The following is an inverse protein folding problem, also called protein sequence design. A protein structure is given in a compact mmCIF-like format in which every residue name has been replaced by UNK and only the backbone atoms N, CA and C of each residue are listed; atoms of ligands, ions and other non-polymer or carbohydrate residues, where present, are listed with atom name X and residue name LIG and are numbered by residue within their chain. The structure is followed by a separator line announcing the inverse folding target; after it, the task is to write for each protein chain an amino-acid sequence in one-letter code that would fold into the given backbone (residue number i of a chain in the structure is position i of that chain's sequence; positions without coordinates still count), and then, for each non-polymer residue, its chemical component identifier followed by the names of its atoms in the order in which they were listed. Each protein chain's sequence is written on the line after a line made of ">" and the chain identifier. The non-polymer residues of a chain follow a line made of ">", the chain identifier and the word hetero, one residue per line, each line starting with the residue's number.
data_IF_382466245636
#
_entry.id   IF_382466245636
#
_cell.length_a   1.000
_cell.length_b   1.000
_cell.length_c   1.000
_cell.angle_alpha   90.00
_cell.angle_beta   90.00
_cell.angle_gamma   90.00
#
_symmetry.space_group_name_H-M   'P 1'
#
loop_
_entity.id
_entity.type
_entity.pdbx_description
1 polymer ?
#
# COMPACT_ATOMS: atom_id res chain seq x y z
N UNK A 1 27.83 31.73 0.92
CA UNK A 1 26.39 30.88 1.88
C UNK A 1 26.31 29.39 1.41
N UNK A 2 26.21 28.79 2.11
CA UNK A 2 25.19 27.41 1.67
C UNK A 2 24.11 27.66 2.15
N UNK A 3 23.27 27.19 0.86
CA UNK A 3 21.69 26.75 1.22
C UNK A 3 21.04 25.70 2.33
N UNK A 4 20.59 26.40 3.33
CA UNK A 4 20.13 25.29 4.31
C UNK A 4 19.42 24.16 3.42
N UNK A 5 20.16 22.97 3.93
CA UNK A 5 19.42 21.81 2.96
C UNK A 5 18.55 20.74 3.82
N UNK A 6 17.12 20.35 3.48
CA UNK A 6 16.91 19.36 4.24
C UNK A 6 16.21 18.03 4.01
N UNK A 7 16.27 17.18 4.80
CA UNK A 7 16.56 15.86 4.59
C UNK A 7 14.79 15.34 3.46
N UNK A 8 14.99 14.85 2.19
CA UNK A 8 14.05 14.36 1.26
C UNK A 8 13.07 13.63 2.14
N UNK A 9 13.13 12.68 3.15
CA UNK A 9 12.18 12.00 3.63
C UNK A 9 11.62 12.41 4.92
N UNK A 10 12.22 13.04 6.30
CA UNK A 10 11.79 13.22 7.12
C UNK A 10 11.47 14.56 7.68
N UNK A 11 12.19 15.29 6.14
CA UNK A 11 12.40 17.21 6.48
C UNK A 11 13.28 17.41 7.79
N UNK A 12 14.07 17.01 8.53
CA UNK A 12 15.09 17.26 9.35
C UNK A 12 16.16 18.03 8.45
N UNK A 13 17.03 19.09 9.69
CA UNK A 13 17.78 20.29 8.71
C UNK A 13 19.13 19.04 8.42
N UNK A 14 19.54 19.21 7.59
CA UNK A 14 20.77 18.25 6.80
C UNK A 14 22.00 18.78 7.52
N UNK A 15 23.47 17.67 7.68
CA UNK A 15 24.24 18.38 8.33
C UNK A 15 25.41 19.30 7.94
N UNK A 16 25.26 20.20 8.76
CA UNK A 16 26.64 21.62 7.53
C UNK A 16 27.51 21.09 6.85
N UNK A 17 27.90 20.14 7.29
CA UNK A 17 29.42 19.70 6.29
C UNK A 17 28.94 18.53 5.70
N UNK A 18 27.75 18.12 5.04
CA UNK A 18 27.19 17.12 4.29
C UNK A 18 28.08 17.58 3.32
N UNK A 19 28.05 16.36 2.29
CA UNK A 19 27.98 16.46 1.35
C UNK A 19 27.72 16.84 0.49
N UNK A 20 27.40 17.69 -1.04
CA UNK A 20 26.21 18.44 -1.72
C UNK A 20 25.19 17.54 -2.10
N UNK A 21 25.56 16.72 -2.43
CA UNK A 21 24.81 15.23 -2.76
C UNK A 21 24.00 14.60 -1.80
N UNK A 22 24.29 14.47 -0.32
CA UNK A 22 23.65 14.06 0.45
C UNK A 22 22.10 14.26 0.33
N UNK A 23 21.32 13.61 0.47
CA UNK A 23 19.75 13.67 0.01
C UNK A 23 18.93 13.29 1.85
N UNK A 24 19.54 12.58 2.20
CA UNK A 24 19.17 11.90 3.81
C UNK A 24 20.01 12.28 5.02
N UNK A 25 19.36 12.74 6.53
CA UNK A 25 19.92 12.69 7.46
C UNK A 25 20.69 11.76 7.90
N UNK A 26 20.55 10.48 7.63
CA UNK A 26 20.84 9.24 8.04
C UNK A 26 20.46 7.49 7.20
N UNK A 27 20.81 6.84 7.83
CA UNK A 27 20.57 5.63 6.75
C UNK A 27 19.42 4.61 6.86
N UNK A 28 18.71 5.02 7.84
CA UNK A 28 17.32 5.27 8.29
C UNK A 28 16.01 5.78 7.31
N UNK A 29 16.91 7.16 7.02
CA UNK A 29 15.81 7.87 6.52
C UNK A 29 16.00 7.56 5.01
N UNK A 30 16.97 7.07 4.85
CA UNK A 30 17.75 6.72 3.10
C UNK A 30 16.83 5.17 2.70
N UNK A 31 16.61 4.10 4.27
CA UNK A 31 15.72 2.97 4.13
C UNK A 31 14.63 3.66 3.56
N UNK A 32 13.90 4.39 4.52
CA UNK A 32 12.48 4.36 4.01
C UNK A 32 12.08 4.85 3.00
N UNK A 33 13.00 6.15 2.72
CA UNK A 33 12.67 6.56 1.16
C UNK A 33 12.89 5.55 0.11
N UNK A 34 13.90 4.82 0.15
CA UNK A 34 13.52 3.69 -0.48
C UNK A 34 12.47 2.39 -0.70
N UNK A 35 12.04 2.49 0.59
CA UNK A 35 10.65 1.27 0.57
C UNK A 35 9.47 2.16 -0.11
N UNK A 36 9.50 3.48 0.48
CA UNK A 36 8.15 4.29 -0.25
C UNK A 36 8.34 4.25 -1.93
N UNK A 37 9.65 4.22 -2.41
CA UNK A 37 9.70 4.40 -4.00
C UNK A 37 9.30 2.93 -4.45
N UNK A 38 9.67 1.74 -3.57
CA UNK A 38 9.25 0.69 -4.06
C UNK A 38 7.89 0.32 -3.82
N UNK A 39 7.41 0.71 -2.95
CA UNK A 39 5.57 0.72 -2.83
C UNK A 39 5.16 1.26 -3.83
N UNK A 40 5.53 2.48 -4.06
CA UNK A 40 5.03 3.67 -5.14
C UNK A 40 4.91 2.95 -6.61
N UNK A 41 6.29 2.52 -6.89
CA UNK A 41 6.04 1.74 -8.40
C UNK A 41 5.01 0.75 -7.59
N UNK A 42 5.19 -0.81 -6.65
CA UNK A 42 4.14 -1.34 -7.11
C UNK A 42 3.11 -0.92 -6.65
N UNK A 43 2.63 -0.13 -6.38
CA UNK A 43 1.22 0.28 -6.33
C UNK A 43 1.01 1.18 -7.32
N UNK A 44 1.62 1.74 -7.98
CA UNK A 44 1.18 1.94 -9.92
C UNK A 44 0.88 0.98 -10.79
N UNK A 45 2.17 0.35 -10.90
CA UNK A 45 1.86 -1.45 -11.08
C UNK A 45 0.38 -1.79 -11.74
N UNK A 46 0.43 -1.73 -9.87
CA UNK A 46 -0.75 -2.78 -9.57
C UNK A 46 -2.20 -2.10 -9.68
N UNK A 47 -2.37 -0.50 -9.72
CA UNK A 47 -3.26 0.68 -10.54
C UNK A 47 -3.37 0.33 -11.93
N UNK A 48 -2.52 0.06 -12.35
CA UNK A 48 -2.26 -0.04 -14.32
C UNK A 48 -3.14 -1.11 -14.35
N UNK A 49 -3.00 -2.51 -13.78
CA UNK A 49 -3.57 -3.49 -13.50
C UNK A 49 -5.03 -3.71 -13.65
N UNK A 50 -5.32 -3.22 -12.18
CA UNK A 50 -6.63 -2.64 -11.93
C UNK A 50 -7.96 -1.87 -13.14
N UNK A 51 -6.88 -1.00 -13.60
CA UNK A 51 -7.69 0.03 -14.85
C UNK A 51 -7.95 -0.77 -16.13
N UNK A 52 -6.87 -1.92 -16.37
CA UNK A 52 -7.09 -2.73 -17.44
C UNK A 52 -8.00 -3.71 -17.13
N UNK A 53 -8.43 -4.15 -15.97
CA UNK A 53 -9.02 -5.52 -15.63
C UNK A 53 -10.66 -4.81 -15.71
N UNK A 54 -10.73 -3.38 -15.33
CA UNK A 54 -11.78 -2.50 -14.92
C UNK A 54 -12.66 -2.68 -17.04
N UNK A 55 -11.50 -2.08 -17.37
CA UNK A 55 -11.53 -1.81 -19.21
C UNK A 55 -12.29 -3.17 -19.45
N UNK A 56 -11.49 -4.54 -19.06
CA UNK A 56 -11.87 -5.40 -19.67
C UNK A 56 -12.97 -5.99 -19.10
N UNK A 57 -13.71 -5.61 -18.04
CA UNK A 57 -14.42 -5.86 -17.17
C UNK A 57 -14.27 -7.28 -16.64
N UNK A 58 -13.14 -7.83 -16.48
CA UNK A 58 -12.72 -8.60 -15.86
C UNK A 58 -12.61 -8.91 -14.03
N UNK A 59 -13.70 -9.17 -13.93
CA UNK A 59 -14.23 -9.38 -12.45
C UNK A 59 -13.09 -10.22 -11.35
N UNK A 60 -12.61 -11.46 -11.94
CA UNK A 60 -11.25 -12.24 -11.61
C UNK A 60 -10.75 -11.32 -11.02
N UNK A 61 -10.03 -10.54 -11.71
CA UNK A 61 -8.77 -9.90 -11.34
C UNK A 61 -8.85 -8.50 -10.71
N UNK A 62 -10.41 -8.29 -10.72
CA UNK A 62 -10.77 -7.04 -10.14
C UNK A 62 -10.58 -7.59 -8.70
N UNK A 63 -11.06 -8.57 -8.27
CA UNK A 63 -11.28 -9.18 -6.73
C UNK A 63 -10.44 -9.91 -6.58
N UNK A 64 -9.39 -10.28 -7.23
CA UNK A 64 -7.82 -10.20 -6.74
C UNK A 64 -6.94 -8.90 -6.48
N UNK A 65 -6.92 -8.06 -6.63
CA UNK A 65 -6.43 -6.79 -6.58
C UNK A 65 -7.30 -5.63 -6.05
N UNK A 66 -8.19 -6.22 -4.82
CA UNK A 66 -9.06 -5.14 -4.29
C UNK A 66 -9.53 -5.85 -2.85
N UNK A 67 -9.62 -5.10 -1.98
CA UNK A 67 -10.27 -5.69 -0.80
C UNK A 67 -11.88 -5.77 -1.02
N UNK A 68 -12.68 -7.15 -0.61
CA UNK A 68 -14.25 -6.75 -1.00
C UNK A 68 -14.88 -6.55 -0.15
N UNK A 69 -14.13 -5.65 0.88
CA UNK A 69 -15.49 -4.94 1.98
C UNK A 69 -14.86 -3.81 1.80
N UNK A 70 -13.68 -3.14 1.39
CA UNK A 70 -13.71 -1.51 1.20
C UNK A 70 -13.32 -1.20 -0.26
N UNK A 71 -12.74 -1.76 -1.16
CA UNK A 71 -12.49 -1.65 -2.53
C UNK A 71 -11.15 -1.03 -2.53
N UNK A 72 -10.31 -1.23 -1.64
CA UNK A 72 -8.93 -0.71 -1.18
C UNK A 72 -7.97 -1.82 -2.33
N UNK A 73 -7.28 -0.92 -2.94
CA UNK A 73 -5.95 -2.01 -4.07
C UNK A 73 -5.36 -2.92 -2.36
N UNK A 74 -5.47 -4.03 -2.85
CA UNK A 74 -4.70 -4.86 -2.22
C UNK A 74 -4.13 -6.28 -2.99
N UNK A 75 -2.94 -6.67 -3.10
CA UNK A 75 -2.18 -7.45 -3.92
C UNK A 75 -2.31 -8.36 -2.87
N UNK A 76 -3.30 -9.32 -3.05
CA UNK A 76 -3.06 -10.93 -2.28
C UNK A 76 -1.75 -11.48 -2.67
N UNK A 77 -0.82 -11.58 -2.26
CA UNK A 77 0.52 -12.16 -2.35
C UNK A 77 2.08 -11.68 -2.41
N UNK A 78 1.74 -10.19 -1.96
CA UNK A 78 3.06 -9.43 -2.49
C UNK A 78 3.74 -9.46 -1.28
N UNK A 79 3.06 -8.35 0.13
CA UNK A 79 3.42 -8.06 1.50
C UNK A 79 3.27 -9.18 2.45
N UNK A 80 1.80 -9.27 2.03
CA UNK A 80 1.04 -10.39 2.92
C UNK A 80 0.94 -12.05 2.40
N UNK A 81 0.76 -12.91 3.20
CA UNK A 81 0.51 -14.23 2.35
C UNK A 81 -0.35 -14.43 1.52
N UNK A 82 0.03 -15.40 0.74
CA UNK A 82 -1.11 -15.78 -0.59
C UNK A 82 -2.20 -15.56 -0.41
N UNK A 83 -2.82 -16.25 0.25
CA UNK A 83 -4.27 -16.24 0.59
C UNK A 83 -4.92 -14.78 1.21
N UNK A 84 -4.40 -13.77 1.37
CA UNK A 84 -4.61 -12.49 2.34
C UNK A 84 -5.68 -12.11 1.51
N UNK A 85 -6.91 -12.35 1.31
CA UNK A 85 -8.17 -11.26 0.33
C UNK A 85 -8.23 -10.02 0.84
N UNK A 86 -7.95 -9.83 2.26
CA UNK A 86 -8.60 -8.65 2.69
C UNK A 86 -7.21 -7.57 3.15
N UNK A 87 -7.50 -6.31 3.00
CA UNK A 87 -6.36 -5.06 3.30
C UNK A 87 -5.85 -5.31 4.87
N UNK A 88 -6.53 -5.73 5.63
CA UNK A 88 -6.29 -5.74 6.91
C UNK A 88 -7.35 -6.53 8.14
N UNK A 89 -7.19 -6.77 9.55
CA UNK A 89 -7.48 -7.15 10.33
C UNK A 89 -9.57 -6.86 10.10
N UNK A 90 -9.66 -5.02 10.58
CA UNK A 90 -10.46 -4.85 10.33
C UNK A 90 -11.58 -5.10 9.56
N UNK A 91 -11.14 -5.06 8.04
CA UNK A 91 -11.88 -5.83 7.25
C UNK A 91 -12.26 -7.10 6.85
N UNK A 92 -11.70 -7.77 7.17
CA UNK A 92 -11.46 -9.11 8.13
C UNK A 92 -12.74 -9.71 9.07
N UNK A 93 -12.67 -9.12 10.01
CA UNK A 93 -13.44 -9.09 11.34
C UNK A 93 -15.09 -8.42 10.38
N UNK A 94 -14.85 -7.35 9.96
CA UNK A 94 -15.92 -6.94 8.93
C UNK A 94 -16.84 -7.64 8.10
N UNK A 95 -15.86 -8.60 7.25
CA UNK A 95 -16.60 -9.63 6.72
C UNK A 95 -17.03 -10.70 7.34
N UNK A 96 -16.17 -10.81 8.30
CA UNK A 96 -16.83 -12.02 9.00
C UNK A 96 -18.17 -11.46 9.65
N UNK A 97 -18.33 -10.65 10.55
CA UNK A 97 -19.76 -10.30 11.19
C UNK A 97 -21.04 -10.07 10.04
N UNK A 98 -20.51 -9.76 8.59
CA UNK A 98 -21.39 -9.98 7.55
C UNK A 98 -21.41 -11.37 7.14
N UNK A 99 -20.86 -12.38 6.82
CA UNK A 99 -21.29 -13.42 6.84
C UNK A 99 -22.21 -13.87 8.06
N UNK A 100 -21.59 -13.89 8.95
CA UNK A 100 -22.78 -14.27 10.21
C UNK A 100 -24.27 -13.92 10.26
N UNK A 101 -24.04 -12.80 10.00
CA UNK A 101 -25.57 -12.09 9.63
C UNK A 101 -26.15 -12.83 8.80
N UNK A 102 -25.66 -12.91 7.77
CA UNK A 102 -26.59 -13.79 6.57
C UNK A 102 -26.78 -14.77 6.57
N UNK A 103 -25.98 -16.18 7.75
CA UNK A 103 -26.17 -17.52 8.05
C UNK A 103 -27.24 -16.89 9.23
N UNK A 104 -27.30 -16.08 10.42
CA UNK A 104 -28.60 -16.19 11.00
C UNK A 104 -30.30 -15.41 10.04
N UNK A 105 -29.83 -14.87 9.21
CA UNK A 105 -31.28 -14.58 8.65
C UNK A 105 -31.90 -15.61 7.72
N UNK A 106 -30.85 -16.50 7.28
CA UNK A 106 -31.42 -17.85 6.97
C UNK A 106 -31.62 -19.04 7.51
N UNK A 107 -31.72 -18.94 8.71
CA UNK A 107 -32.04 -19.66 9.50
C UNK A 107 -32.73 -19.19 10.30
N UNK A 108 -33.73 -18.31 10.28
CA UNK A 108 -34.98 -17.69 10.95
C UNK A 108 -35.89 -17.88 9.82
#
# INVERSE_FOLDING_TARGET
>A
MGRIRFCASCGARLPRNASPRRLYCDDVCRAHAYRDRKKAAQDFVLGLMLAEAEWNGDRGIIRLLTCPTCGRITFAGGDRRSDAIYCGGTCRSRAWRQRAARRARRSA
#
